data_IF_314430188169
#
_entry.id   IF_314430188169
#
_cell.length_a   1.000
_cell.length_b   1.000
_cell.length_c   1.000
_cell.angle_alpha   90.00
_cell.angle_beta   90.00
_cell.angle_gamma   90.00
#
_symmetry.space_group_name_H-M   'P 1'
#
loop_
_entity.id
_entity.type
_entity.pdbx_description
1 polymer ?
#
# COMPACT_ATOMS: atom_id res chain seq x y z
N UNK A 1 -35.44 -3.57 -4.38
CA UNK A 1 -34.52 -3.99 -5.86
C UNK A 1 -32.75 -3.45 -5.65
N UNK A 2 -31.92 -4.16 -4.75
CA UNK A 2 -30.93 -3.85 -3.65
C UNK A 2 -29.66 -4.66 -4.59
N UNK A 3 -29.21 -3.76 -5.37
CA UNK A 3 -28.08 -4.68 -6.11
C UNK A 3 -26.87 -4.75 -4.88
N UNK A 4 -26.69 -6.05 -4.21
CA UNK A 4 -25.87 -6.59 -3.43
C UNK A 4 -24.59 -6.67 -4.29
N UNK A 5 -23.78 -5.64 -4.27
CA UNK A 5 -22.51 -5.89 -5.08
C UNK A 5 -21.90 -7.54 -4.65
N UNK A 6 -21.44 -7.80 -5.71
CA UNK A 6 -20.44 -8.85 -5.78
C UNK A 6 -19.55 -8.73 -5.03
N UNK A 7 -19.48 -8.94 -3.42
CA UNK A 7 -18.19 -9.31 -2.84
C UNK A 7 -17.62 -10.63 -3.22
N UNK A 8 -16.94 -10.52 -4.55
CA UNK A 8 -16.17 -11.78 -4.38
C UNK A 8 -14.62 -12.00 -3.84
N UNK A 9 -14.81 -13.16 -2.83
CA UNK A 9 -14.09 -13.91 -2.21
C UNK A 9 -12.98 -14.84 -3.11
N UNK A 10 -13.17 -14.13 -4.39
CA UNK A 10 -12.05 -14.90 -5.17
C UNK A 10 -10.66 -14.62 -5.25
N UNK A 11 -9.81 -15.34 -4.68
CA UNK A 11 -8.02 -15.23 -4.65
C UNK A 11 -7.67 -15.18 -6.23
N UNK A 12 -6.79 -13.97 -6.10
CA UNK A 12 -6.08 -13.97 -7.40
C UNK A 12 -4.57 -14.11 -7.08
N UNK A 13 -4.28 -14.64 -8.23
CA UNK A 13 -2.50 -15.02 -7.96
C UNK A 13 -1.69 -13.79 -9.32
N UNK A 14 -0.42 -13.72 -8.52
CA UNK A 14 0.53 -12.48 -9.73
C UNK A 14 0.01 -13.08 -10.36
N UNK A 15 -0.03 -12.17 -11.85
CA UNK A 15 -0.16 -12.32 -13.19
C UNK A 15 -1.82 -12.24 -13.52
N UNK A 16 -2.61 -12.67 -12.80
CA UNK A 16 -3.89 -12.87 -13.31
C UNK A 16 -4.42 -11.57 -13.56
N UNK A 17 -5.24 -11.52 -14.55
CA UNK A 17 -6.56 -10.72 -15.27
C UNK A 17 -7.73 -9.71 -14.36
N UNK A 18 -7.61 -8.85 -14.20
CA UNK A 18 -8.39 -8.32 -13.25
C UNK A 18 -9.50 -7.32 -13.77
N UNK A 19 -9.27 -6.69 -15.40
CA UNK A 19 -10.22 -6.37 -15.94
C UNK A 19 -9.44 -4.85 -16.83
N UNK A 20 -10.14 -3.94 -17.23
CA UNK A 20 -9.50 -3.14 -18.35
C UNK A 20 -9.16 -1.99 -17.98
N UNK A 21 -8.03 -1.34 -17.95
CA UNK A 21 -7.43 0.02 -17.67
C UNK A 21 -8.23 1.14 -18.21
N UNK A 22 -9.06 0.79 -19.16
CA UNK A 22 -10.63 1.83 -19.51
C UNK A 22 -11.91 1.89 -18.37
N UNK A 23 -11.96 0.70 -17.83
CA UNK A 23 -13.19 0.56 -16.96
C UNK A 23 -13.08 0.41 -14.82
N UNK A 24 -11.05 0.51 -14.93
CA UNK A 24 -11.12 0.43 -13.37
C UNK A 24 -9.97 1.03 -13.47
N UNK A 25 -9.59 1.28 -11.84
CA UNK A 25 -8.26 2.26 -11.90
C UNK A 25 -7.33 0.78 -11.17
N UNK A 26 -5.92 0.86 -11.42
CA UNK A 26 -5.10 -0.15 -10.44
C UNK A 26 -4.77 0.56 -9.20
N UNK A 27 -5.43 -0.27 -8.29
CA UNK A 27 -4.93 -0.09 -6.78
C UNK A 27 -3.90 -0.69 -5.75
N UNK A 28 -4.04 -0.53 -4.93
CA UNK A 28 -2.58 -1.69 -4.22
C UNK A 28 -2.36 -2.96 -4.58
N UNK A 29 -2.07 -3.72 -5.31
CA UNK A 29 -1.99 -5.05 -5.10
C UNK A 29 -1.99 -6.03 -6.73
N UNK A 30 -1.75 -4.35 -7.44
CA UNK A 30 -2.70 -4.29 -8.94
C UNK A 30 -1.27 -3.57 -9.71
N UNK A 31 -1.59 -3.44 -11.01
CA UNK A 31 -0.62 -2.59 -11.75
C UNK A 31 -1.29 -3.00 -13.15
N UNK A 32 -1.05 -1.63 -13.90
CA UNK A 32 -1.03 -1.56 -15.42
C UNK A 32 -0.32 -2.50 -16.26
N UNK A 33 -0.69 -3.33 -17.28
CA UNK A 33 -0.01 -4.01 -18.23
C UNK A 33 1.09 -3.35 -18.91
N UNK A 34 2.35 -3.36 -19.42
CA UNK A 34 3.00 -2.48 -20.57
C UNK A 34 1.91 -2.37 -21.79
N UNK A 35 1.41 -3.13 -21.99
CA UNK A 35 0.41 -2.75 -22.96
C UNK A 35 -1.15 -1.52 -22.59
N UNK A 36 -0.45 -1.24 -21.77
CA UNK A 36 -2.03 0.29 -20.72
C UNK A 36 -3.18 -0.37 -21.12
N UNK A 37 -3.46 -1.42 -21.60
CA UNK A 37 -5.05 -1.80 -21.41
C UNK A 37 -5.90 -2.75 -20.28
N UNK A 38 -4.72 -3.55 -19.39
CA UNK A 38 -5.24 -4.72 -18.93
C UNK A 38 -4.70 -4.40 -17.52
N UNK A 39 -5.62 -4.53 -16.30
CA UNK A 39 -5.09 -4.34 -14.97
C UNK A 39 -4.67 -6.00 -14.94
N UNK A 40 -3.86 -6.29 -13.63
CA UNK A 40 -2.99 -7.50 -13.51
C UNK A 40 -2.72 -7.45 -12.20
N UNK A 41 -2.89 -8.79 -11.37
CA UNK A 41 -2.32 -8.66 -9.90
C UNK A 41 -0.85 -8.91 -9.69
N UNK A 42 -0.96 -7.90 -8.94
CA UNK A 42 1.09 -8.53 -8.71
C UNK A 42 1.29 -9.06 -7.18
N UNK A 43 0.37 -9.37 -6.59
CA UNK A 43 -0.02 -10.12 -5.21
C UNK A 43 -1.08 -11.37 -5.57
N UNK A 44 -0.67 -12.22 -4.45
CA UNK A 44 -1.84 -13.43 -3.83
C UNK A 44 -2.37 -12.51 -3.00
N UNK A 45 -3.88 -12.30 -3.00
CA UNK A 45 -4.40 -11.94 -2.33
C UNK A 45 -6.49 -12.04 -2.66
N UNK A 46 -7.40 -11.26 -1.70
CA UNK A 46 -8.46 -11.43 -2.25
C UNK A 46 -8.68 -10.03 -3.09
N UNK A 47 -9.61 -9.83 -4.12
CA UNK A 47 -9.99 -9.01 -5.08
C UNK A 47 -11.01 -7.54 -4.19
N UNK A 48 -10.40 -6.38 -4.18
CA UNK A 48 -11.06 -5.95 -3.48
C UNK A 48 -11.54 -4.66 -4.54
N UNK A 49 -13.03 -4.23 -5.30
CA UNK A 49 -13.13 -3.14 -5.40
C UNK A 49 -14.19 -1.92 -4.93
N UNK A 50 -13.49 -0.83 -5.03
CA UNK A 50 -13.72 0.37 -4.30
C UNK A 50 -13.97 1.37 -5.46
N UNK A 51 -15.78 1.70 -5.24
CA UNK A 51 -16.43 2.92 -6.19
C UNK A 51 -15.40 4.01 -5.42
N UNK A 52 -15.52 5.00 -6.72
CA UNK A 52 -15.31 6.45 -6.88
C UNK A 52 -15.52 6.93 -5.72
N UNK A 53 -15.09 8.06 -4.85
CA UNK A 53 -15.71 8.86 -4.40
C UNK A 53 -16.78 9.98 -4.82
N UNK A 54 -17.70 10.24 -4.47
CA UNK A 54 -18.87 11.58 -4.93
C UNK A 54 -17.64 12.26 -5.69
N UNK A 55 -17.77 13.21 -6.64
CA UNK A 55 -17.01 14.31 -7.14
C UNK A 55 -15.37 13.75 -7.58
N UNK A 56 -15.34 12.87 -7.93
CA UNK A 56 -13.54 12.41 -8.58
C UNK A 56 -13.77 13.37 -10.04
N UNK A 57 -12.79 13.15 -10.56
CA UNK A 57 -12.71 14.01 -12.12
C UNK A 57 -12.73 12.40 -12.70
N UNK A 58 -12.03 10.96 -11.94
CA UNK A 58 -12.31 9.72 -12.53
C UNK A 58 -13.56 9.45 -11.88
N UNK A 59 -14.63 8.43 -12.79
CA UNK A 59 -15.37 7.88 -11.85
C UNK A 59 -15.49 6.40 -12.22
N UNK A 60 -14.22 5.43 -12.14
CA UNK A 60 -13.55 4.53 -12.28
C UNK A 60 -13.49 3.33 -11.19
N UNK A 61 -13.86 2.89 -10.82
CA UNK A 61 -14.03 1.99 -9.70
C UNK A 61 -12.76 1.49 -9.13
N UNK A 62 -11.75 1.59 -8.29
CA UNK A 62 -10.31 1.09 -8.01
C UNK A 62 -10.27 -0.88 -7.52
N UNK A 63 -9.76 -1.23 -8.23
CA UNK A 63 -9.37 -2.89 -7.98
C UNK A 63 -8.05 -2.87 -7.52
N UNK A 64 -8.24 -2.85 -5.66
CA UNK A 64 -6.88 -3.26 -4.77
C UNK A 64 -6.98 -5.04 -4.66
N UNK A 65 -5.73 -5.71 -4.61
CA UNK A 65 -5.53 -6.41 -3.85
C UNK A 65 -5.13 -6.95 -2.27
N UNK A 66 -6.14 -7.19 -1.49
CA UNK A 66 -6.23 -7.34 -0.26
C UNK A 66 -5.33 -9.02 -0.11
N UNK A 67 -3.76 -9.05 0.36
CA UNK A 67 -3.31 -10.23 0.31
C UNK A 67 -3.06 -11.17 1.72
N UNK A 68 -3.21 -11.93 1.92
CA UNK A 68 -2.96 -12.40 3.35
C UNK A 68 -1.91 -12.32 4.06
N UNK A 69 -0.74 -11.85 3.46
CA UNK A 69 -0.01 -11.34 4.00
C UNK A 69 0.16 -9.50 4.08
N UNK A 70 -0.48 -9.24 4.79
CA UNK A 70 -0.69 -7.85 4.96
C UNK A 70 0.75 -7.45 5.57
N UNK A 71 1.81 -6.59 4.56
CA UNK A 71 2.60 -6.08 4.95
C UNK A 71 2.45 -5.42 6.12
N UNK A 72 3.03 -5.41 7.41
CA UNK A 72 3.18 -4.60 8.44
C UNK A 72 3.08 -3.29 8.41
N UNK A 73 2.76 -2.56 8.86
CA UNK A 73 2.42 -1.15 8.48
C UNK A 73 3.70 -0.13 8.06
N UNK A 74 4.22 -0.17 7.02
CA UNK A 74 5.36 0.70 6.46
C UNK A 74 5.22 2.17 6.21
N UNK A 75 6.20 2.48 7.02
CA UNK A 75 6.74 3.92 7.38
C UNK A 75 6.84 4.94 5.78
N UNK A 76 6.05 5.52 5.16
CA UNK A 76 5.87 6.20 4.27
C UNK A 76 6.75 7.99 4.33
N UNK A 77 6.77 8.93 3.29
CA UNK A 77 7.15 10.05 3.62
C UNK A 77 5.83 10.64 4.25
N UNK A 78 6.52 11.83 5.50
CA UNK A 78 5.87 12.43 6.27
C UNK A 78 5.01 12.01 7.41
N UNK A 79 5.11 10.12 7.09
CA UNK A 79 4.36 9.90 8.19
C UNK A 79 5.33 9.67 9.77
N UNK A 80 4.56 10.22 10.63
CA UNK A 80 4.81 10.18 12.02
C UNK A 80 5.14 9.16 13.16
N UNK A 81 6.11 8.36 13.74
CA UNK A 81 6.90 7.14 13.72
C UNK A 81 7.24 7.34 14.81
N UNK A 82 7.11 6.14 15.95
CA UNK A 82 7.77 6.05 17.15
C UNK A 82 8.69 5.12 16.79
N UNK A 83 10.10 5.60 17.34
CA UNK A 83 11.13 4.37 17.13
C UNK A 83 12.05 4.99 18.66
N UNK A 84 12.86 3.61 19.04
CA UNK A 84 13.77 3.46 19.84
C UNK A 84 14.80 3.71 19.39
N UNK A 85 15.77 4.54 20.43
CA UNK A 85 17.05 5.24 19.88
C UNK A 85 17.90 3.85 20.26
N UNK A 86 18.82 2.65 19.35
CA UNK A 86 19.66 1.89 19.46
C UNK A 86 21.21 2.47 19.62
N UNK A 87 21.34 3.74 18.71
CA UNK A 87 23.10 3.81 19.03
C UNK A 87 22.93 5.71 18.64
N UNK A 88 23.65 6.15 19.76
CA UNK A 88 23.99 7.39 19.13
C UNK A 88 25.15 7.83 19.08
N UNK A 89 25.74 8.36 17.77
CA UNK A 89 27.49 8.89 17.03
C UNK A 89 27.01 10.86 17.32
N UNK A 90 28.39 11.05 17.20
CA UNK A 90 28.15 12.44 16.92
C UNK A 90 27.59 13.28 16.20
N UNK A 91 27.21 12.62 14.55
CA UNK A 91 26.38 13.11 13.87
C UNK A 91 25.26 12.39 13.76
N UNK A 92 24.97 11.47 14.73
CA UNK A 92 23.51 10.57 13.78
C UNK A 92 23.07 9.62 15.12
N UNK A 93 22.05 9.22 15.10
CA UNK A 93 21.47 8.48 15.96
C UNK A 93 20.86 7.32 15.29
N UNK A 94 21.20 6.13 14.92
CA UNK A 94 20.30 4.89 14.62
C UNK A 94 18.91 4.68 15.92
N UNK A 95 17.96 4.58 14.96
CA UNK A 95 16.56 3.84 15.81
C UNK A 95 15.96 3.05 15.05
N UNK A 96 15.21 2.11 16.15
CA UNK A 96 14.52 0.77 15.30
C UNK A 96 12.97 1.60 15.62
N UNK A 97 12.64 1.17 14.39
CA UNK A 97 10.75 1.78 14.53
C UNK A 97 10.18 0.81 15.00
N UNK A 98 9.09 1.35 15.92
CA UNK A 98 8.32 0.60 16.31
C UNK A 98 6.57 0.62 16.22
N UNK A 99 6.51 2.01 16.10
CA UNK A 99 5.29 2.19 15.28
C UNK A 99 5.35 3.21 14.13
N UNK A 100 4.42 2.86 13.28
CA UNK A 100 3.83 4.21 12.47
C UNK A 100 2.59 4.28 12.49
N UNK A 101 2.16 5.63 12.54
CA UNK A 101 0.98 6.16 13.28
C UNK A 101 0.69 5.33 14.81
N UNK A 102 -0.54 4.84 14.56
CA UNK A 102 -0.90 4.15 15.87
C UNK A 102 -0.63 2.94 15.76
N UNK A 103 -0.34 1.74 14.85
CA UNK A 103 0.28 0.50 14.44
C UNK A 103 1.46 0.12 14.73
N UNK A 104 1.43 -0.66 15.57
CA UNK A 104 3.00 -1.25 15.09
C UNK A 104 3.38 -1.82 14.52
N UNK A 105 4.63 -2.01 14.16
CA UNK A 105 5.57 -2.54 13.21
C UNK A 105 5.71 -4.26 13.33
N UNK A 106 5.06 -4.74 12.57
CA UNK A 106 5.92 -6.22 12.59
C UNK A 106 6.98 -6.70 12.38
N UNK A 107 7.59 -6.10 11.67
CA UNK A 107 8.85 -6.03 10.71
C UNK A 107 9.54 -5.09 11.89
N UNK A 108 11.16 -5.27 11.85
CA UNK A 108 12.02 -4.12 12.01
C UNK A 108 12.48 -3.32 11.11
N UNK A 109 12.08 -2.15 11.26
CA UNK A 109 12.67 -1.14 10.30
C UNK A 109 13.93 -0.86 10.98
N UNK A 110 14.91 -0.11 10.59
CA UNK A 110 16.13 0.47 11.18
C UNK A 110 16.01 1.82 10.45
N UNK A 111 16.33 3.27 11.22
CA UNK A 111 16.09 4.30 10.73
C UNK A 111 17.59 4.89 11.26
N UNK A 112 18.15 6.00 10.95
CA UNK A 112 18.86 6.76 11.04
C UNK A 112 18.31 8.46 10.63
N UNK A 113 18.79 9.06 12.45
CA UNK A 113 18.61 10.37 12.79
C UNK A 113 19.58 11.32 12.66
N UNK A 114 20.03 12.42 11.52
CA UNK A 114 21.14 12.68 11.09
C UNK A 114 20.92 14.01 11.40
N UNK A 115 21.94 14.76 12.14
CA UNK A 115 21.96 16.50 12.28
C UNK A 115 22.05 16.77 10.50
N UNK A 116 21.27 18.06 10.86
CA UNK A 116 21.49 18.73 9.14
C UNK A 116 23.13 19.58 9.08
N UNK A 117 23.69 18.77 7.65
CA UNK A 117 24.81 19.29 7.21
C UNK A 117 24.93 21.02 7.67
N UNK A 118 26.16 21.42 8.48
CA UNK A 118 26.20 23.34 8.63
C UNK A 118 26.42 23.64 6.61
N UNK A 119 26.38 22.98 5.61
CA UNK A 119 26.35 23.67 4.74
C UNK A 119 25.67 23.40 3.67
#
# INVERSE_FOLDING_TARGET
MDSVGEEGDDVVTPGEFLGEATEFIAGKGAYISPNGRSIRACLTGRRKVTTAPPGSDDNRSTIEIVGHKAHGAVPQPGTIVIARVTKVMARNASADIMCVDSKAVKEKFSGIIGTPSPF
#
